data_IF_950575466795
#
_entry.id   IF_950575466795
#
_cell.length_a   1.000
_cell.length_b   1.000
_cell.length_c   1.000
_cell.angle_alpha   90.00
_cell.angle_beta   90.00
_cell.angle_gamma   90.00
#
_symmetry.space_group_name_H-M   'P 1'
#
loop_
_entity.id
_entity.type
_entity.pdbx_description
1 polymer ?
#
# COMPACT_ATOMS: atom_id res chain seq x y z
N UNK A 1 36.28 -13.88 -4.39
CA UNK A 1 34.97 -13.76 -2.95
C UNK A 1 34.71 -12.48 -2.79
N UNK A 2 36.09 -11.47 -2.60
CA UNK A 2 35.31 -10.09 -1.68
C UNK A 2 34.78 -9.10 -2.64
N UNK A 3 35.24 -9.21 -4.22
CA UNK A 3 34.27 -8.85 -5.39
C UNK A 3 32.77 -9.12 -5.35
N UNK A 4 32.30 -11.03 -5.22
CA UNK A 4 31.19 -11.11 -5.44
C UNK A 4 30.61 -10.86 -4.41
N UNK A 5 30.99 -10.50 -2.86
CA UNK A 5 30.40 -9.98 -1.74
C UNK A 5 30.48 -8.75 -1.87
N UNK A 6 30.77 -8.15 -2.75
CA UNK A 6 30.55 -6.66 -2.82
C UNK A 6 29.18 -5.93 -3.77
N UNK A 7 29.35 -7.07 -4.73
CA UNK A 7 27.74 -7.62 -5.90
C UNK A 7 26.63 -7.26 -5.21
N UNK A 8 27.01 -8.38 -4.20
CA UNK A 8 25.78 -9.37 -3.52
C UNK A 8 25.21 -8.23 -2.30
N UNK A 9 26.15 -7.03 -1.97
CA UNK A 9 25.38 -6.21 -0.66
C UNK A 9 24.50 -5.09 -1.53
N UNK A 10 24.97 -4.66 -2.58
CA UNK A 10 23.34 -3.44 -3.26
C UNK A 10 22.31 -4.21 -3.35
N UNK A 11 22.12 -5.46 -3.79
CA UNK A 11 20.36 -5.67 -4.14
C UNK A 11 19.84 -6.10 -2.49
N UNK A 12 20.68 -6.74 -1.75
CA UNK A 12 20.64 -6.84 -0.59
C UNK A 12 19.75 -6.10 0.50
N UNK A 13 20.40 -4.46 0.39
CA UNK A 13 20.03 -3.59 0.58
C UNK A 13 18.85 -2.81 -0.16
N UNK A 14 18.80 -2.75 -1.03
CA UNK A 14 17.56 -2.84 -1.79
C UNK A 14 16.56 -3.60 -1.41
N UNK A 15 16.29 -4.89 -1.41
CA UNK A 15 15.25 -5.50 -0.86
C UNK A 15 15.43 -5.14 0.14
N UNK A 16 15.89 -5.39 1.57
CA UNK A 16 15.92 -4.64 2.63
C UNK A 16 15.20 -3.67 3.16
N UNK A 17 15.51 -2.18 1.90
CA UNK A 17 14.65 -1.23 2.03
C UNK A 17 13.39 -1.43 1.16
N UNK A 18 12.94 -2.01 0.27
CA UNK A 18 11.60 -2.56 -0.03
C UNK A 18 10.76 -2.77 0.71
N UNK A 19 11.52 -3.91 1.75
CA UNK A 19 10.26 -4.41 3.14
C UNK A 19 9.61 -3.39 3.89
N UNK A 20 10.51 -2.30 3.63
CA UNK A 20 10.22 -0.87 4.94
C UNK A 20 8.99 -0.35 4.26
N UNK A 21 9.00 -0.63 2.92
CA UNK A 21 7.75 0.20 2.57
C UNK A 21 6.41 -0.77 1.99
N UNK A 22 6.49 -2.39 2.33
CA UNK A 22 5.64 -2.59 1.24
C UNK A 22 4.18 -2.99 2.66
N UNK A 23 4.49 -2.74 3.65
CA UNK A 23 3.22 -3.00 4.01
C UNK A 23 1.74 -1.83 4.78
N UNK A 24 2.12 -0.65 4.41
CA UNK A 24 0.68 0.44 4.25
C UNK A 24 -0.47 0.15 3.22
N UNK A 25 -1.42 -0.77 3.79
CA UNK A 25 -2.34 -0.73 2.65
C UNK A 25 -3.43 0.36 3.72
N UNK A 26 -4.47 1.22 3.13
CA UNK A 26 -5.83 1.92 4.11
C UNK A 26 -6.81 0.94 3.45
N UNK A 27 -7.19 0.13 4.68
CA UNK A 27 -8.65 -0.54 4.24
C UNK A 27 -9.71 0.38 4.21
N UNK A 28 -10.79 -0.14 3.46
CA UNK A 28 -12.03 0.20 2.97
C UNK A 28 -12.84 1.19 3.73
N UNK A 29 -13.17 0.44 4.77
CA UNK A 29 -13.61 1.63 5.94
C UNK A 29 -13.13 1.19 7.43
N UNK A 30 -13.62 1.82 8.30
CA UNK A 30 -13.37 1.32 10.02
C UNK A 30 -13.51 0.18 10.47
N UNK A 31 -12.71 -0.95 11.04
CA UNK A 31 -12.84 -1.66 11.61
C UNK A 31 -13.60 -1.97 13.19
N UNK A 32 -13.47 -0.93 13.42
CA UNK A 32 -14.71 -0.88 14.76
C UNK A 32 -15.86 -0.07 14.74
N UNK A 33 -17.21 0.03 15.12
CA UNK A 33 -18.32 0.76 15.48
C UNK A 33 -17.27 1.92 16.40
N UNK A 34 -17.80 3.37 15.45
CA UNK A 34 -17.52 4.22 16.98
C UNK A 34 -18.85 4.61 17.19
N UNK A 35 -19.80 4.22 18.51
CA UNK A 35 -20.55 4.80 19.50
C UNK A 35 -20.99 6.62 19.86
N UNK A 36 -21.63 6.99 20.16
CA UNK A 36 -22.22 8.28 21.14
C UNK A 36 -21.32 7.92 22.58
N UNK A 37 -20.65 8.65 22.74
CA UNK A 37 -20.25 9.21 23.99
C UNK A 37 -21.53 9.45 24.94
N UNK A 38 -20.92 8.92 26.21
CA UNK A 38 -21.83 9.36 27.66
C UNK A 38 -22.95 10.68 27.22
N UNK A 39 -23.67 10.98 27.58
CA UNK A 39 -24.73 12.24 27.23
C UNK A 39 -24.91 12.76 25.89
N UNK A 40 -24.69 12.01 25.10
CA UNK A 40 -24.79 12.42 23.86
C UNK A 40 -25.37 11.33 23.18
N UNK A 41 -26.88 12.02 22.22
CA UNK A 41 -27.84 11.77 21.65
C UNK A 41 -27.18 10.98 20.47
N UNK A 42 -28.26 10.04 19.95
CA UNK A 42 -27.34 9.51 18.57
C UNK A 42 -27.41 10.10 17.21
N UNK A 43 -28.34 10.75 17.11
CA UNK A 43 -28.70 11.79 16.02
C UNK A 43 -27.36 13.01 16.12
N UNK A 44 -27.12 13.74 17.23
CA UNK A 44 -25.87 14.75 17.64
C UNK A 44 -24.82 13.66 17.16
N UNK A 45 -24.26 12.45 17.31
CA UNK A 45 -23.63 11.40 16.99
C UNK A 45 -23.66 11.57 15.51
N UNK A 46 -24.52 11.09 15.04
CA UNK A 46 -24.29 10.94 13.62
C UNK A 46 -23.76 12.22 13.10
N UNK A 47 -24.78 13.40 13.16
CA UNK A 47 -23.44 14.47 12.44
C UNK A 47 -22.35 14.98 12.42
N UNK A 48 -21.79 14.68 14.01
CA UNK A 48 -20.26 14.57 14.19
C UNK A 48 -19.58 13.34 13.12
N UNK A 49 -20.45 11.71 12.99
CA UNK A 49 -19.46 11.15 12.40
C UNK A 49 -19.21 11.65 10.68
N UNK A 50 -20.27 11.79 10.31
CA UNK A 50 -20.50 12.43 8.97
C UNK A 50 -19.24 14.01 8.44
N UNK A 51 -18.89 14.46 9.83
CA UNK A 51 -18.43 15.55 9.91
C UNK A 51 -16.51 15.17 9.67
N UNK A 52 -16.31 14.55 10.76
CA UNK A 52 -15.33 13.78 10.94
C UNK A 52 -14.89 12.58 9.78
N UNK A 53 -16.08 12.22 9.08
CA UNK A 53 -15.57 11.40 7.96
C UNK A 53 -14.91 12.19 6.97
N UNK A 54 -15.85 13.18 6.46
CA UNK A 54 -15.54 14.06 5.55
C UNK A 54 -13.94 15.02 6.32
N UNK A 55 -13.75 15.30 7.02
CA UNK A 55 -12.45 15.78 7.79
C UNK A 55 -11.19 14.76 6.76
N UNK A 56 -11.83 13.85 7.74
CA UNK A 56 -10.56 12.69 6.93
C UNK A 56 -10.38 12.29 5.87
N UNK A 57 -11.37 12.40 4.95
CA UNK A 57 -11.38 12.30 3.36
C UNK A 57 -10.73 13.62 2.83
N UNK A 58 -10.60 15.28 4.01
CA UNK A 58 -10.08 15.82 3.49
C UNK A 58 -8.44 15.62 3.28
N UNK A 59 -8.12 15.17 4.19
CA UNK A 59 -6.74 14.91 4.80
C UNK A 59 -5.82 13.84 4.43
N UNK A 60 -6.83 12.99 3.63
CA UNK A 60 -6.55 12.14 2.77
C UNK A 60 -6.13 12.28 1.38
N UNK A 61 -6.01 14.00 1.09
CA UNK A 61 -6.23 14.34 -0.30
C UNK A 61 -7.57 14.09 -1.48
N UNK A 62 -8.65 14.18 -0.96
CA UNK A 62 -9.83 13.56 -1.29
C UNK A 62 -9.99 12.30 -2.15
N UNK A 63 -8.60 11.43 -1.67
CA UNK A 63 -8.88 10.02 -1.68
C UNK A 63 -9.35 8.98 -0.98
N UNK A 64 -10.50 8.47 -1.68
CA UNK A 64 -11.22 7.28 -1.15
C UNK A 64 -10.26 6.07 -0.17
N UNK A 65 -10.65 5.26 0.74
CA UNK A 65 -10.43 4.37 1.00
C UNK A 65 -10.36 3.03 0.22
N UNK A 66 -10.94 3.14 -0.53
CA UNK A 66 -11.37 1.95 -1.34
C UNK A 66 -10.67 2.24 -2.78
N UNK A 67 -10.21 3.24 -3.61
CA UNK A 67 -9.42 4.05 -4.49
C UNK A 67 -8.04 4.09 -4.20
N UNK A 68 -7.15 4.41 -2.12
CA UNK A 68 -5.99 4.10 -2.12
C UNK A 68 -5.78 2.68 -1.94
N UNK A 69 -6.57 1.71 -1.30
CA UNK A 69 -6.46 0.24 -1.60
C UNK A 69 -5.85 -0.12 -3.08
N UNK A 70 -6.72 -0.14 -3.81
CA UNK A 70 -6.87 -0.05 -5.45
C UNK A 70 -5.71 0.30 -6.08
N UNK A 71 -5.17 1.54 -5.69
CA UNK A 71 -3.69 2.25 -6.27
C UNK A 71 -2.36 1.54 -5.39
N UNK A 72 -2.83 0.91 -4.49
CA UNK A 72 -1.43 0.22 -3.74
C UNK A 72 -1.57 -1.36 -4.46
N UNK A 73 -2.58 -2.18 -4.53
CA UNK A 73 -2.56 -3.29 -5.21
C UNK A 73 -1.97 -3.39 -6.73
N UNK A 74 -2.35 -2.35 -7.22
CA UNK A 74 -2.12 -2.23 -8.93
C UNK A 74 -0.16 -1.48 -8.95
N UNK A 75 -0.34 -0.37 -8.10
CA UNK A 75 1.57 -0.61 -8.30
C UNK A 75 2.34 -1.49 -7.90
N UNK A 76 1.76 -2.05 -6.45
CA UNK A 76 2.36 -3.49 -6.18
C UNK A 76 2.95 -4.65 -7.19
N UNK A 77 1.50 -4.75 -8.22
CA UNK A 77 1.24 -6.09 -8.96
C UNK A 77 2.12 -5.30 -10.54
N UNK A 78 2.43 -3.97 -10.67
CA UNK A 78 3.08 -3.42 -12.02
C UNK A 78 4.71 -3.46 -11.53
N UNK A 79 4.83 -3.03 -10.50
CA UNK A 79 6.30 -3.56 -9.80
C UNK A 79 6.72 -4.88 -10.11
N UNK A 80 6.15 -5.45 -9.36
CA UNK A 80 6.25 -7.38 -9.15
C UNK A 80 6.13 -7.42 -10.66
N UNK A 81 5.17 -7.33 -11.39
CA UNK A 81 5.41 -7.46 -13.32
C UNK A 81 6.53 -7.00 -13.78
N UNK A 82 6.97 -5.88 -13.37
CA UNK A 82 7.91 -5.37 -14.52
C UNK A 82 9.56 -6.05 -13.74
N UNK A 83 9.50 -6.29 -12.35
CA UNK A 83 10.53 -7.05 -12.03
C UNK A 83 11.08 -8.53 -12.49
N UNK A 84 9.67 -9.17 -12.51
CA UNK A 84 9.24 -10.50 -12.98
C UNK A 84 9.87 -10.47 -14.31
N UNK A 85 9.66 -9.69 -15.47
CA UNK A 85 9.81 -9.89 -16.62
C UNK A 85 10.89 -9.32 -17.07
N UNK A 86 11.82 -8.33 -16.29
CA UNK A 86 13.26 -8.57 -16.51
C UNK A 86 13.67 -9.60 -15.51
N UNK A 87 14.05 -10.12 -15.04
CA UNK A 87 14.24 -11.20 -14.44
C UNK A 87 14.48 -12.33 -15.04
N UNK A 88 12.99 -12.79 -15.95
CA UNK A 88 12.92 -13.37 -17.16
C UNK A 88 13.81 -13.46 -18.59
N UNK A 89 13.57 -12.12 -18.94
CA UNK A 89 14.36 -11.75 -20.00
C UNK A 89 15.92 -11.92 -19.59
N UNK A 90 16.26 -11.77 -18.46
CA UNK A 90 17.64 -11.96 -18.17
C UNK A 90 17.98 -13.54 -17.89
N UNK A 91 17.17 -14.43 -17.29
CA UNK A 91 17.46 -15.80 -17.30
C UNK A 91 17.34 -16.49 -18.29
N UNK A 92 15.77 -16.18 -19.19
CA UNK A 92 16.01 -17.45 -20.75
C UNK A 92 16.00 -16.38 -22.09
N UNK A 93 16.66 -15.71 -22.47
CA UNK A 93 16.27 -14.97 -23.41
C UNK A 93 16.38 -15.67 -24.99
N UNK A 94 15.73 -16.91 -24.83
CA UNK A 94 15.90 -17.95 -26.11
C UNK A 94 14.39 -18.91 -25.12
N UNK A 95 13.32 -18.74 -26.36
CA UNK A 95 12.04 -19.67 -25.91
C UNK A 95 11.24 -18.78 -25.45
N UNK A 96 10.51 -17.63 -25.29
CA UNK A 96 9.35 -16.98 -24.68
C UNK A 96 9.23 -17.09 -23.48
N UNK A 97 9.03 -15.67 -23.17
CA UNK A 97 7.98 -15.63 -21.85
C UNK A 97 7.45 -14.12 -22.35
N UNK A 98 5.88 -14.36 -22.66
CA UNK A 98 5.17 -13.33 -22.02
C UNK A 98 4.42 -13.69 -20.93
#
# INVERSE_FOLDING_TARGET
MNQAIRSLRAPAVLALAGLLGACAYMPAGPSVMALPGTGKSFDQFRVDDANCRQYAFQQSGGVSAGQASTASALGSAAVGTALGAAAGAAFNGGTGAA
#
